data_IF_722071606470
#
_entry.id   IF_722071606470
#
_cell.length_a   1.000
_cell.length_b   1.000
_cell.length_c   1.000
_cell.angle_alpha   90.00
_cell.angle_beta   90.00
_cell.angle_gamma   90.00
#
_symmetry.space_group_name_H-M   'P 1'
#
loop_
_entity.id
_entity.type
_entity.pdbx_description
1 polymer ?
#
# COMPACT_ATOMS: atom_id res chain seq x y z
N UNK A 1 -2.41 -11.31 -13.16
CA UNK A 1 -2.11 -12.34 -11.92
C UNK A 1 -3.40 -11.34 -11.13
N UNK A 2 -3.03 -10.22 -10.99
CA UNK A 2 -5.00 -9.73 -10.59
C UNK A 2 -5.74 -9.49 -12.11
N UNK A 3 -6.83 -9.37 -11.81
CA UNK A 3 -7.60 -9.56 -12.70
C UNK A 3 -9.28 -8.60 -12.53
N UNK A 4 -10.28 -8.30 -13.68
CA UNK A 4 -11.04 -7.92 -13.00
C UNK A 4 -12.46 -8.41 -12.17
N UNK A 5 -12.03 -9.82 -12.34
CA UNK A 5 -13.09 -10.25 -11.06
C UNK A 5 -12.74 -10.35 -9.77
N UNK A 6 -11.39 -10.26 -9.36
CA UNK A 6 -11.02 -9.77 -8.12
C UNK A 6 -12.30 -8.69 -7.24
N UNK A 7 -12.49 -8.13 -8.02
CA UNK A 7 -13.21 -7.02 -7.49
C UNK A 7 -14.39 -7.91 -7.08
N UNK A 8 -15.14 -8.63 -7.30
CA UNK A 8 -16.16 -9.43 -6.96
C UNK A 8 -16.21 -9.76 -4.99
N UNK A 9 -15.16 -10.56 -5.00
CA UNK A 9 -14.93 -10.50 -3.10
C UNK A 9 -15.54 -9.56 -2.66
N UNK A 10 -15.47 -8.14 -3.12
CA UNK A 10 -16.26 -7.15 -1.97
C UNK A 10 -17.36 -7.04 -2.56
N UNK A 11 -18.34 -8.02 -2.91
CA UNK A 11 -19.63 -7.97 -3.00
C UNK A 11 -20.26 -8.68 -2.32
N UNK A 12 -19.67 -9.62 -1.73
CA UNK A 12 -19.74 -10.16 -0.52
C UNK A 12 -20.07 -9.48 0.79
N UNK A 13 -21.51 -9.42 1.45
CA UNK A 13 -21.59 -8.71 2.43
C UNK A 13 -21.50 -9.13 3.91
N UNK A 14 -21.36 -10.47 3.86
CA UNK A 14 -20.75 -11.06 5.28
C UNK A 14 -19.12 -11.03 5.46
N UNK A 15 -19.03 -11.14 6.73
CA UNK A 15 -17.83 -11.11 7.55
C UNK A 15 -16.81 -12.48 6.81
N UNK A 16 -17.43 -13.13 7.35
CA UNK A 16 -17.01 -15.13 7.18
C UNK A 16 -16.94 -15.19 5.70
N UNK A 17 -17.81 -14.90 4.68
CA UNK A 17 -17.98 -15.05 3.43
C UNK A 17 -17.12 -14.27 2.60
N UNK A 18 -16.48 -12.64 2.87
CA UNK A 18 -15.78 -12.27 2.52
C UNK A 18 -14.61 -12.38 2.84
N UNK A 19 -13.97 -12.76 3.74
CA UNK A 19 -12.78 -13.43 4.64
C UNK A 19 -12.60 -14.46 3.65
N UNK A 20 -13.26 -15.60 3.68
CA UNK A 20 -13.39 -16.74 2.77
C UNK A 20 -12.83 -16.83 1.12
N UNK A 21 -13.74 -15.64 0.50
CA UNK A 21 -13.39 -14.87 -0.49
C UNK A 21 -11.89 -14.54 -0.90
N UNK A 22 -11.39 -13.83 -0.06
CA UNK A 22 -10.00 -13.17 0.09
C UNK A 22 -9.23 -13.52 0.21
N UNK A 23 -9.33 -15.34 1.33
CA UNK A 23 -8.24 -16.29 1.56
C UNK A 23 -8.15 -17.13 0.09
N UNK A 24 -9.40 -17.21 -0.52
CA UNK A 24 -9.08 -18.48 -1.49
C UNK A 24 -9.00 -17.55 -2.75
N UNK A 25 -8.90 -16.00 -3.29
CA UNK A 25 -8.99 -15.65 -4.44
C UNK A 25 -7.21 -14.63 -4.47
N UNK A 26 -7.73 -13.92 -3.13
CA UNK A 26 -6.57 -12.53 -3.29
C UNK A 26 -5.52 -13.06 -2.53
N UNK A 27 -5.17 -13.99 -1.56
CA UNK A 27 -4.30 -14.32 -0.73
C UNK A 27 -2.97 -15.08 -1.44
N UNK A 28 -3.70 -15.85 -2.57
CA UNK A 28 -2.78 -16.72 -3.09
C UNK A 28 -2.20 -15.83 -4.02
N UNK A 29 -2.87 -14.65 -4.86
CA UNK A 29 -1.91 -13.94 -5.54
C UNK A 29 -1.41 -12.63 -5.01
N UNK A 30 -1.46 -12.62 -4.08
CA UNK A 30 -0.29 -11.94 -3.30
C UNK A 30 1.06 -12.95 -2.57
N UNK A 31 0.61 -13.93 -2.54
CA UNK A 31 1.62 -14.90 -1.94
C UNK A 31 2.82 -14.74 -3.88
N UNK A 32 1.99 -14.62 -4.61
CA UNK A 32 2.83 -15.04 -6.10
C UNK A 32 3.30 -13.37 -6.33
N UNK A 33 2.73 -12.14 -6.21
CA UNK A 33 3.34 -11.09 -5.87
C UNK A 33 4.62 -11.41 -5.02
N UNK A 34 4.63 -11.46 -3.71
CA UNK A 34 5.83 -11.69 -3.26
C UNK A 34 6.61 -12.83 -3.45
N UNK A 35 6.61 -13.47 -4.22
CA UNK A 35 7.66 -14.25 -4.99
C UNK A 35 8.44 -13.73 -5.95
N UNK A 36 7.32 -12.47 -6.61
CA UNK A 36 8.04 -11.48 -7.48
C UNK A 36 8.67 -10.85 -7.40
N UNK A 37 8.33 -9.65 -6.29
CA UNK A 37 9.21 -9.13 -5.64
C UNK A 37 10.05 -8.78 -4.59
N UNK A 38 10.22 -10.40 -4.42
CA UNK A 38 11.36 -10.53 -3.48
C UNK A 38 12.61 -10.23 -4.04
N UNK A 39 13.13 -10.82 -5.22
CA UNK A 39 14.39 -10.79 -5.98
C UNK A 39 14.01 -8.84 -6.51
N UNK A 40 13.40 -8.68 -6.53
CA UNK A 40 13.56 -7.08 -6.94
C UNK A 40 13.85 -6.21 -5.27
N UNK A 41 13.38 -6.24 -4.82
CA UNK A 41 13.96 -5.99 -3.01
C UNK A 41 15.60 -5.74 -2.59
N UNK A 42 15.84 -6.99 -3.01
CA UNK A 42 16.75 -7.85 -2.64
C UNK A 42 17.77 -7.26 -3.63
N UNK A 43 17.47 -7.34 -4.93
CA UNK A 43 18.50 -6.18 -5.89
C UNK A 43 18.62 -4.93 -5.53
N UNK A 44 17.71 -4.42 -5.39
CA UNK A 44 17.39 -3.13 -4.52
C UNK A 44 18.64 -3.13 -3.14
N UNK A 45 18.78 -3.99 -2.64
CA UNK A 45 19.41 -3.90 -1.73
C UNK A 45 18.52 -3.70 -0.12
N UNK A 46 17.44 -3.80 -0.48
CA UNK A 46 16.31 -3.46 0.78
C UNK A 46 16.22 -4.69 1.36
N UNK A 47 16.19 -5.26 2.40
CA UNK A 47 15.58 -6.44 2.90
C UNK A 47 14.32 -5.98 4.16
N UNK A 48 13.47 -7.19 3.41
CA UNK A 48 11.88 -7.16 3.31
C UNK A 48 11.57 -7.93 3.64
N UNK A 49 10.41 -8.19 4.30
CA UNK A 49 9.57 -9.15 4.75
C UNK A 49 7.51 -9.57 4.43
N UNK A 50 7.22 -10.07 3.47
CA UNK A 50 5.85 -10.06 3.27
C UNK A 50 5.19 -10.24 4.23
N UNK A 51 3.80 -9.54 4.40
CA UNK A 51 2.97 -9.87 5.24
C UNK A 51 1.55 -9.61 4.67
N UNK A 52 0.64 -10.65 4.04
CA UNK A 52 -0.65 -10.79 3.93
C UNK A 52 -1.72 -9.91 5.27
N UNK A 53 -2.47 -9.09 5.08
CA UNK A 53 -3.06 -8.56 5.97
C UNK A 53 -4.76 -9.43 6.37
N UNK A 54 -3.86 -10.16 7.97
CA UNK A 54 -4.98 -11.04 8.31
C UNK A 54 -6.47 -10.15 9.17
N UNK A 55 -6.70 -9.00 8.85
CA UNK A 55 -7.96 -8.73 9.35
C UNK A 55 -8.71 -9.00 10.46
N UNK A 56 -7.29 -9.43 11.41
CA UNK A 56 -7.79 -10.25 12.99
C UNK A 56 -8.87 -9.63 13.94
N UNK A 57 -9.07 -8.32 13.72
CA UNK A 57 -9.47 -6.99 14.59
C UNK A 57 -11.34 -6.98 14.50
N UNK A 58 -11.33 -8.20 12.97
CA UNK A 58 -12.99 -7.43 12.72
C UNK A 58 -13.74 -8.52 13.13
N UNK A 59 -15.09 -7.90 13.52
CA UNK A 59 -15.78 -8.72 14.62
C UNK A 59 -17.38 -9.38 13.80
N UNK A 60 -17.79 -7.89 13.08
CA UNK A 60 -18.90 -7.83 12.51
C UNK A 60 -18.76 -7.27 11.09
N UNK A 61 -18.30 -6.13 11.11
CA UNK A 61 -17.99 -5.61 9.76
C UNK A 61 -16.92 -5.81 8.64
N UNK A 62 -17.12 -6.61 7.54
CA UNK A 62 -15.99 -7.68 6.40
C UNK A 62 -15.37 -6.47 5.89
N UNK A 63 -14.23 -6.65 5.96
CA UNK A 63 -12.59 -5.65 5.29
C UNK A 63 -13.31 -5.10 3.96
N UNK A 64 -13.33 -3.82 4.15
CA UNK A 64 -13.16 -2.85 2.80
C UNK A 64 -12.33 -3.11 2.06
N UNK A 65 -10.82 -3.24 2.30
CA UNK A 65 -9.97 -3.47 1.63
C UNK A 65 -8.95 -4.66 2.14
N UNK A 66 -8.11 -5.10 1.19
CA UNK A 66 -6.94 -6.00 2.21
C UNK A 66 -5.64 -6.02 0.78
N UNK A 67 -4.88 -6.24 1.78
CA UNK A 67 -3.75 -5.68 1.12
C UNK A 67 -2.41 -6.85 1.42
N UNK A 68 -1.28 -7.03 0.98
CA UNK A 68 0.00 -7.39 1.35
C UNK A 68 1.07 -6.35 1.65
N UNK A 69 1.76 -6.50 2.70
CA UNK A 69 2.61 -5.25 2.89
C UNK A 69 3.94 -5.94 3.27
N UNK A 70 4.46 -5.28 2.66
CA UNK A 70 6.25 -5.12 3.00
C UNK A 70 7.26 -4.84 3.88
N UNK A 71 7.30 -4.92 4.91
CA UNK A 71 8.32 -4.15 5.60
C UNK A 71 9.20 -4.86 6.06
N UNK A 72 10.41 -3.81 7.33
CA UNK A 72 11.53 -4.49 7.65
C UNK A 72 11.77 -5.28 8.49
N UNK A 73 10.58 -5.89 9.44
CA UNK A 73 10.10 -6.57 10.40
C UNK A 73 9.91 -8.37 9.77
N UNK A 74 10.26 -9.37 10.60
CA UNK A 74 9.90 -10.47 10.59
C UNK A 74 8.62 -10.59 10.86
N UNK A 75 8.19 -9.91 12.07
CA UNK A 75 6.94 -9.71 12.86
C UNK A 75 5.95 -8.44 12.60
N UNK A 76 4.56 -8.53 12.15
CA UNK A 76 4.40 -7.12 11.83
C UNK A 76 4.82 -6.44 10.91
N UNK A 77 4.25 -5.39 10.27
CA UNK A 77 4.81 -4.27 9.35
C UNK A 77 4.13 -2.76 9.57
N UNK A 78 2.97 -2.76 10.63
CA UNK A 78 2.41 -1.47 10.66
C UNK A 78 3.25 -0.23 11.61
N UNK A 79 4.14 -0.76 12.42
CA UNK A 79 4.72 -0.31 13.68
C UNK A 79 6.02 0.35 12.87
N UNK A 80 6.11 0.10 11.52
CA UNK A 80 7.52 0.72 10.60
C UNK A 80 6.92 0.90 9.60
N UNK A 81 8.05 1.96 8.70
CA UNK A 81 7.41 2.66 7.15
C UNK A 81 7.48 0.94 6.44
N UNK A 82 6.45 1.00 5.67
CA UNK A 82 6.85 -0.20 4.74
C UNK A 82 5.24 -0.09 3.26
N UNK A 83 5.99 -0.50 2.75
CA UNK A 83 4.65 -0.93 0.89
C UNK A 83 3.61 -1.55 1.50
N UNK A 84 2.71 -1.48 0.26
CA UNK A 84 1.28 -2.23 0.57
C UNK A 84 1.14 -2.35 -0.64
N UNK A 85 0.19 -3.40 -1.21
CA UNK A 85 -0.28 -3.77 -2.62
C UNK A 85 -1.20 -4.36 -2.28
N UNK A 86 -1.96 -3.97 -2.48
CA UNK A 86 -3.83 -4.09 -2.35
C UNK A 86 -5.18 -4.06 -3.27
N UNK A 87 -5.96 -4.38 -2.93
CA UNK A 87 -7.47 -3.90 -3.28
C UNK A 87 -8.52 -2.84 -2.29
N UNK A 88 -9.18 -2.22 -2.80
CA UNK A 88 -10.68 -1.88 -2.37
C UNK A 88 -11.40 -2.31 -3.50
N UNK A 89 -12.75 -2.03 -3.26
CA UNK A 89 -13.69 -2.55 -3.62
C UNK A 89 -13.60 -2.05 -5.23
N UNK A 90 -12.76 -0.84 -5.65
CA UNK A 90 -13.04 -0.11 -7.17
C UNK A 90 -11.46 0.31 -7.18
N UNK A 91 -10.43 -0.10 -6.88
CA UNK A 91 -9.38 -0.16 -6.96
C UNK A 91 -8.29 -0.88 -6.47
N UNK A 92 -7.04 -1.71 -7.42
CA UNK A 92 -6.00 -1.93 -6.99
C UNK A 92 -5.09 -0.74 -6.69
N UNK A 93 -4.20 -0.90 -5.54
CA UNK A 93 -3.16 0.15 -4.95
C UNK A 93 -2.10 -0.30 -4.78
N UNK A 94 -0.61 0.58 -4.92
CA UNK A 94 0.22 0.28 -4.35
C UNK A 94 0.77 1.65 -3.76
N UNK A 95 0.95 1.24 -2.25
CA UNK A 95 1.09 2.76 -1.25
C UNK A 95 2.83 2.35 -0.86
N UNK A 96 3.23 3.68 -0.37
CA UNK A 96 4.01 3.44 0.59
C UNK A 96 3.52 4.15 1.57
N UNK A 97 3.90 3.37 3.09
CA UNK A 97 2.88 3.75 4.23
C UNK A 97 4.12 4.14 5.46
N UNK A 98 3.20 5.14 6.44
CA UNK A 98 3.56 5.37 7.85
C UNK A 98 2.34 5.56 8.32
N UNK A 99 1.50 4.37 9.09
CA UNK A 99 -0.08 4.73 9.63
C UNK A 99 0.15 4.55 11.10
N UNK A 100 -0.60 5.10 11.67
CA UNK A 100 -0.79 5.91 13.07
C UNK A 100 0.32 4.75 14.12
N UNK A 101 0.24 3.58 14.11
CA UNK A 101 1.10 2.89 14.83
C UNK A 101 2.41 2.88 14.25
N UNK A 102 3.17 3.53 13.52
CA UNK A 102 4.31 3.99 13.04
C UNK A 102 4.94 5.29 14.16
N UNK A 103 4.38 6.09 13.93
CA UNK A 103 3.80 7.67 15.17
C UNK A 103 4.59 7.16 16.40
N UNK A 104 5.29 5.84 16.74
CA UNK A 104 5.43 5.47 18.08
C UNK A 104 7.35 5.61 17.84
N UNK A 105 8.01 5.45 17.03
CA UNK A 105 8.82 5.94 16.34
C UNK A 105 8.70 7.66 16.12
N UNK A 106 9.53 8.53 16.71
CA UNK A 106 9.75 9.83 16.54
C UNK A 106 10.31 10.19 15.60
N UNK A 107 11.27 9.17 15.10
CA UNK A 107 12.06 9.55 14.04
C UNK A 107 11.65 9.94 12.78
N UNK A 108 9.97 8.74 12.34
CA UNK A 108 9.69 8.73 11.29
C UNK A 108 9.03 9.87 10.70
N UNK A 109 8.68 10.88 12.06
CA UNK A 109 8.33 12.50 11.48
C UNK A 109 9.01 12.99 10.57
N UNK A 110 10.50 13.11 11.14
CA UNK A 110 11.62 14.05 10.72
C UNK A 110 11.82 13.40 9.39
N UNK A 111 12.46 11.96 9.45
CA UNK A 111 12.34 11.73 8.24
C UNK A 111 11.42 11.40 7.08
N UNK A 112 10.22 11.49 7.08
CA UNK A 112 9.24 12.09 6.31
C UNK A 112 9.62 13.31 5.75
N UNK A 113 9.70 14.26 6.48
CA UNK A 113 9.90 15.75 6.22
C UNK A 113 11.10 16.10 5.79
N UNK A 114 11.76 14.73 5.51
CA UNK A 114 13.42 15.67 5.12
C UNK A 114 13.09 15.23 3.82
N UNK A 115 12.39 13.69 3.60
CA UNK A 115 12.03 12.96 2.06
C UNK A 115 11.36 14.10 1.02
N UNK A 116 10.47 15.18 2.08
CA UNK A 116 9.92 15.99 1.14
C UNK A 116 10.12 16.37 -0.09
N UNK A 117 11.37 17.10 -0.67
CA UNK A 117 11.68 17.28 -1.91
C UNK A 117 12.33 16.10 -3.16
N UNK A 118 11.72 14.63 -2.29
CA UNK A 118 12.20 13.66 -3.29
C UNK A 118 10.10 12.87 -3.66
N UNK A 119 9.42 13.15 -2.27
CA UNK A 119 7.93 13.11 -3.07
C UNK A 119 7.55 14.16 -3.55
N UNK A 120 7.90 15.53 -3.68
CA UNK A 120 7.67 16.58 -4.64
C UNK A 120 7.86 16.07 -5.90
N UNK A 121 8.51 15.18 -5.91
CA UNK A 121 8.83 14.39 -7.81
C UNK A 121 7.67 13.61 -8.19
N UNK A 122 7.20 13.07 -7.43
CA UNK A 122 5.98 12.23 -7.23
C UNK A 122 5.25 13.36 -8.03
N UNK A 123 4.72 13.06 -9.76
CA UNK A 123 3.98 14.10 -10.07
C UNK A 123 3.36 13.01 -11.09
N UNK A 124 2.25 13.31 -11.43
CA UNK A 124 1.11 12.50 -12.37
C UNK A 124 1.00 11.68 -12.01
N UNK A 125 -0.15 10.71 -11.77
CA UNK A 125 -0.62 9.27 -11.58
C UNK A 125 -0.50 8.69 -9.98
N UNK A 126 0.13 9.50 -9.08
CA UNK A 126 0.32 9.51 -7.90
C UNK A 126 -0.34 10.17 -7.05
N UNK A 127 -1.00 9.80 -5.81
CA UNK A 127 -1.91 10.11 -5.19
C UNK A 127 -1.35 10.27 -3.54
N UNK A 128 -1.90 10.61 -2.36
CA UNK A 128 -1.96 10.56 -1.06
C UNK A 128 -3.65 10.87 -0.57
N UNK A 129 -2.68 9.42 0.92
CA UNK A 129 -3.98 9.36 1.43
C UNK A 129 -3.58 9.29 2.99
N UNK A 130 -4.17 10.17 4.06
CA UNK A 130 -4.45 9.91 5.58
C UNK A 130 -4.71 8.93 6.34
N UNK A 131 -5.22 8.29 5.49
CA UNK A 131 -6.37 6.92 6.43
C UNK A 131 -6.13 5.87 5.75
N UNK A 132 -5.29 4.62 5.76
CA UNK A 132 -5.64 3.58 5.17
C UNK A 132 -7.14 2.78 5.09
N UNK A 133 -8.10 3.32 5.92
CA UNK A 133 -9.52 2.76 6.29
C UNK A 133 -10.44 3.30 5.79
N UNK A 134 -10.26 4.56 4.78
CA UNK A 134 -10.93 5.66 3.59
C UNK A 134 -10.36 5.71 2.09
N UNK A 135 -11.39 5.36 1.61
CA UNK A 135 -11.52 5.14 -0.06
C UNK A 135 -10.88 6.52 -0.21
N UNK A 136 -10.57 7.84 0.70
CA UNK A 136 -10.49 9.12 0.17
C UNK A 136 -9.19 9.54 -0.74
N UNK A 137 -8.84 9.85 -1.33
CA UNK A 137 -7.39 9.81 -2.07
C UNK A 137 -7.34 11.28 -2.76
N UNK A 138 -6.45 11.92 -2.62
CA UNK A 138 -6.14 13.53 -3.28
C UNK A 138 -4.72 12.90 -4.31
N UNK A 139 -4.89 13.75 -5.50
CA UNK A 139 -3.37 14.11 -6.21
C UNK A 139 -2.22 14.58 -5.98
N UNK A 140 -1.30 13.81 -5.76
CA UNK A 140 0.21 14.11 -5.25
C UNK A 140 0.64 15.13 -5.71
N UNK A 141 0.24 16.84 -5.33
CA UNK A 141 0.87 17.77 -5.17
C UNK A 141 1.61 18.55 -4.26
N UNK A 142 2.33 19.01 -4.86
CA UNK A 142 3.34 19.64 -3.42
C UNK A 142 2.36 20.43 -2.32
N UNK A 143 1.45 21.10 -2.43
CA UNK A 143 0.33 21.35 -1.54
C UNK A 143 -0.13 20.31 -0.41
N UNK A 144 -0.54 19.17 -1.75
CA UNK A 144 -1.32 17.99 -1.09
C UNK A 144 -0.25 17.29 0.51
N UNK A 145 1.16 16.68 -0.43
CA UNK A 145 2.03 16.45 0.00
C UNK A 145 2.84 16.97 1.07
N UNK A 146 2.44 18.31 0.97
CA UNK A 146 3.09 19.30 2.47
C UNK A 146 2.03 19.27 3.33
N UNK A 147 0.67 19.23 2.84
CA UNK A 147 -0.04 19.11 4.55
C UNK A 147 -0.30 17.54 4.95
N UNK A 148 -0.24 16.92 3.95
CA UNK A 148 -0.36 15.19 4.69
C UNK A 148 0.54 15.06 5.50
N UNK A 149 2.31 15.68 5.38
CA UNK A 149 3.31 15.84 6.36
C UNK A 149 3.11 16.50 7.44
N UNK A 150 2.34 17.55 7.15
CA UNK A 150 2.15 18.27 8.71
C UNK A 150 1.30 17.83 9.66
N UNK A 151 0.05 17.31 8.75
CA UNK A 151 -1.07 16.39 9.21
C UNK A 151 -0.61 15.31 10.04
N UNK A 152 0.15 14.01 9.38
CA UNK A 152 0.85 12.83 10.11
C UNK A 152 1.79 13.77 11.57
N UNK A 153 2.67 14.86 11.46
CA UNK A 153 3.15 15.04 12.58
C UNK A 153 2.01 15.73 14.02
N UNK A 154 1.12 16.42 13.62
CA UNK A 154 0.43 17.10 14.40
C UNK A 154 -0.56 16.23 14.71
N UNK A 155 -1.30 15.41 13.68
CA UNK A 155 -2.68 14.70 14.09
C UNK A 155 -2.70 13.21 14.81
N UNK A 156 -2.65 13.38 15.78
CA UNK A 156 -2.47 11.77 16.51
C UNK A 156 -3.22 10.52 15.10
N UNK A 157 -4.11 10.50 14.92
CA UNK A 157 -5.12 9.78 13.98
C UNK A 157 -4.62 9.48 12.55
N UNK A 158 -4.07 11.27 12.18
CA UNK A 158 -4.01 11.02 10.66
C UNK A 158 -2.38 9.89 10.00
N UNK A 159 -2.29 9.57 9.06
CA UNK A 159 -1.26 8.91 8.40
C UNK A 159 -0.60 9.16 7.14
N UNK A 160 0.49 8.63 6.69
CA UNK A 160 0.48 9.40 5.57
C UNK A 160 0.80 8.10 4.79
N UNK A 161 0.54 7.78 4.03
CA UNK A 161 0.33 7.03 2.27
C UNK A 161 0.59 7.84 1.22
N UNK A 162 1.39 7.63 0.08
CA UNK A 162 1.75 7.80 -1.31
C UNK A 162 1.77 6.78 -1.96
N UNK A 163 1.44 6.82 -3.43
CA UNK A 163 1.44 6.39 -4.17
C UNK A 163 0.20 6.10 -5.38
N UNK A 164 0.43 4.75 -6.44
CA UNK A 164 -0.53 4.59 -7.62
C UNK A 164 -1.21 4.02 -6.88
N UNK A 165 -3.01 4.23 -7.67
CA UNK A 165 -4.25 3.51 -8.04
C UNK A 165 -4.31 3.44 -9.64
N UNK A 166 -4.90 2.11 -9.44
CA UNK A 166 -5.51 1.01 -10.73
C UNK A 166 -6.96 1.08 -11.01
N UNK A 167 -7.86 1.43 -11.38
CA UNK A 167 -9.48 1.33 -10.78
C UNK A 167 -9.70 0.66 -11.88
N UNK A 168 -11.00 0.17 -11.41
CA UNK A 168 -11.64 -1.34 -11.83
C UNK A 168 -11.83 -0.66 -13.33
N UNK A 169 -11.53 -1.72 -13.99
CA UNK A 169 -11.82 -1.42 -15.21
C UNK A 169 -10.76 -1.02 -16.19
N UNK A 170 -9.40 -0.54 -15.50
CA UNK A 170 -8.59 -0.20 -16.12
C UNK A 170 -7.78 -1.29 -16.87
N UNK A 171 -6.73 -1.02 -17.79
CA UNK A 171 -6.01 -2.09 -18.96
C UNK A 171 -4.90 -2.92 -18.05
N UNK A 172 -4.93 -2.14 -17.31
CA UNK A 172 -3.89 -2.86 -15.98
C UNK A 172 -3.82 -4.69 -15.76
N UNK A 173 -5.60 -4.88 -15.77
CA UNK A 173 -6.46 -5.82 -15.27
C UNK A 173 -6.37 -6.71 -16.56
N UNK A 174 -5.86 -6.24 -17.57
CA UNK A 174 -6.15 -7.49 -18.92
C UNK A 174 -5.04 -7.59 -18.93
N UNK A 175 -3.76 -6.74 -19.09
CA UNK A 175 -2.65 -7.52 -18.79
C UNK A 175 -1.92 -8.83 -18.29
N UNK A 176 -1.08 -9.37 -18.97
CA UNK A 176 -0.54 -10.50 -18.46
C UNK A 176 0.51 -10.30 -16.81
N UNK A 177 0.41 -11.68 -16.10
CA UNK A 177 1.12 -11.44 -14.88
C UNK A 177 3.23 -10.64 -15.03
N UNK A 178 3.50 -11.10 -16.19
CA UNK A 178 4.81 -9.80 -15.79
C UNK A 178 4.57 -8.95 -16.26
N UNK A 179 3.80 -8.31 -17.07
CA UNK A 179 3.41 -6.88 -17.54
C UNK A 179 2.99 -6.62 -16.21
N UNK A 180 1.59 -6.83 -15.18
CA UNK A 180 1.81 -6.55 -14.44
C UNK A 180 2.63 -6.01 -13.14
N UNK A 181 3.38 -7.83 -13.15
CA UNK A 181 4.62 -6.72 -12.27
C UNK A 181 5.74 -6.22 -12.58
N UNK A 182 5.66 -5.97 -13.97
CA UNK A 182 6.53 -4.06 -14.36
C UNK A 182 6.15 -3.19 -14.06
N UNK A 183 4.76 -3.14 -13.69
CA UNK A 183 4.10 -1.87 -14.14
C UNK A 183 3.98 -1.47 -12.38
N UNK A 184 3.73 -2.61 -11.52
CA UNK A 184 3.94 -2.66 -10.06
C UNK A 184 5.51 -2.12 -9.65
N UNK A 185 6.77 -2.81 -10.53
CA UNK A 185 7.81 -2.81 -10.14
C UNK A 185 8.00 -0.71 -10.27
N UNK A 186 7.87 -0.49 -11.73
CA UNK A 186 8.29 0.85 -11.64
C UNK A 186 7.59 1.77 -10.78
N UNK A 187 5.94 1.54 -10.24
CA UNK A 187 5.89 2.09 -9.32
C UNK A 187 6.79 2.31 -8.07
N UNK A 188 7.20 1.26 -7.80
CA UNK A 188 8.45 0.76 -6.92
C UNK A 188 9.70 1.80 -6.90
N UNK A 189 10.11 1.70 -8.61
CA UNK A 189 11.48 2.11 -8.31
C UNK A 189 10.78 4.17 -8.20
N UNK A 190 10.23 4.47 -8.19
CA UNK A 190 9.55 6.16 -7.79
C UNK A 190 9.92 5.99 -6.20
N UNK A 191 8.88 4.96 -5.63
CA UNK A 191 9.09 5.13 -4.12
C UNK A 191 10.13 4.16 -3.22
N UNK A 192 10.90 3.78 -3.85
CA UNK A 192 11.97 2.93 -3.13
C UNK A 192 13.30 3.96 -2.53
N UNK A 193 13.56 5.07 -3.58
CA UNK A 193 14.40 5.81 -3.09
C UNK A 193 14.02 7.16 -1.68
N UNK A 194 12.72 7.09 -1.79
CA UNK A 194 12.04 7.68 -0.47
C UNK A 194 11.90 6.78 0.30
N UNK A 195 11.29 5.69 0.40
CA UNK A 195 11.21 4.51 1.28
C UNK A 195 12.50 4.75 1.86
N UNK A 196 13.85 4.36 1.23
CA UNK A 196 14.78 4.17 2.05
C UNK A 196 15.40 5.45 2.77
N UNK A 197 14.90 6.28 2.40
CA UNK A 197 15.03 7.54 3.84
C UNK A 197 14.26 7.55 4.72
N UNK A 198 13.58 6.32 5.23
CA UNK A 198 12.53 5.60 5.96
C UNK A 198 12.99 5.03 6.48
N UNK A 199 14.23 3.91 6.27
CA UNK A 199 14.92 3.22 7.11
C UNK A 199 15.37 3.32 7.99
#
# INVERSE_FOLDING_TARGET
MFSQNDFDVFLESTLIGRMEKIQNVIDPQFEQLAKKLLPYFEQNKITIYPHIAKHLRRTVNPPINTWIAFGPAKRGYKKNPHIEVGFWKDRLFVWLALLGESKADQQNGQRLQASQNLLFKLTNDYYVCKNHTDTQIESATNNSISQMIRDYQEIKKDEFLVGRVWFSGDPFFKENDEEQTKVIEAALDDLLPIYQEWL
#
